data_IF_162392180913
#
_entry.id   IF_162392180913
#
_cell.length_a   1.000
_cell.length_b   1.000
_cell.length_c   1.000
_cell.angle_alpha   90.00
_cell.angle_beta   90.00
_cell.angle_gamma   90.00
#
_symmetry.space_group_name_H-M   'P 1'
#
loop_
_entity.id
_entity.type
_entity.pdbx_description
1 polymer ?
#
# COMPACT_ATOMS: atom_id res chain seq x y z
N UNK A 1 0.71 -28.11 -3.35
CA UNK A 1 0.77 -29.10 -2.41
C UNK A 1 0.32 -29.20 -1.21
N UNK A 2 -0.95 -29.94 -0.57
CA UNK A 2 -1.45 -29.93 0.99
C UNK A 2 -1.73 -28.47 1.71
N UNK A 3 -3.08 -28.62 2.30
CA UNK A 3 -3.19 -27.13 3.03
C UNK A 3 -2.37 -27.37 4.02
N UNK A 4 -2.26 -25.77 4.49
CA UNK A 4 -1.69 -25.53 5.44
C UNK A 4 -2.05 -24.86 6.60
N UNK A 5 -2.31 -25.34 7.50
CA UNK A 5 -3.17 -24.44 8.69
C UNK A 5 -2.54 -23.19 9.37
N UNK A 6 -3.34 -21.97 9.27
CA UNK A 6 -2.65 -21.30 9.80
C UNK A 6 -3.99 -20.29 10.79
N UNK A 7 -2.91 -19.50 11.66
CA UNK A 7 -3.88 -18.17 12.73
C UNK A 7 -5.11 -17.79 11.80
N UNK A 8 -5.85 -17.32 12.86
CA UNK A 8 -7.00 -16.33 12.44
C UNK A 8 -6.36 -15.14 11.74
N UNK A 9 -5.68 -14.26 12.33
CA UNK A 9 -4.61 -13.03 12.21
C UNK A 9 -4.40 -13.21 10.76
N UNK A 10 -3.69 -14.30 10.55
CA UNK A 10 -2.96 -15.10 8.84
C UNK A 10 -3.92 -14.82 8.08
N UNK A 11 -5.28 -15.95 8.35
CA UNK A 11 -6.32 -15.64 7.36
C UNK A 11 -7.04 -14.56 7.18
N UNK A 12 -7.37 -13.48 8.03
CA UNK A 12 -8.00 -12.33 8.06
C UNK A 12 -7.00 -11.62 6.64
N UNK A 13 -5.96 -11.07 7.16
CA UNK A 13 -5.07 -10.37 6.05
C UNK A 13 -5.05 -11.02 4.93
N UNK A 14 -4.81 -12.35 4.78
CA UNK A 14 -5.08 -13.03 3.32
C UNK A 14 -6.51 -12.85 2.68
N UNK A 15 -7.75 -13.04 3.28
CA UNK A 15 -8.82 -12.54 2.65
C UNK A 15 -8.85 -11.56 1.94
N UNK A 16 -8.71 -10.82 3.39
CA UNK A 16 -8.45 -8.99 2.81
C UNK A 16 -7.30 -8.99 1.52
N UNK A 17 -6.38 -9.35 1.16
CA UNK A 17 -5.92 -9.11 0.32
C UNK A 17 -6.10 -9.62 -0.80
N UNK A 18 -6.94 -11.02 -1.14
CA UNK A 18 -7.16 -11.91 -2.03
C UNK A 18 -8.29 -10.49 -2.29
N UNK A 19 -9.46 -10.20 -1.73
CA UNK A 19 -10.59 -9.31 -2.00
C UNK A 19 -10.19 -8.19 -2.39
N UNK A 20 -9.10 -7.27 -2.20
CA UNK A 20 -8.28 -6.07 -2.77
C UNK A 20 -7.26 -6.31 -3.83
N UNK A 21 -7.42 -7.57 -4.35
CA UNK A 21 -6.62 -7.59 -5.63
C UNK A 21 -7.14 -8.22 -6.57
N UNK A 22 -8.98 -8.85 -6.41
CA UNK A 22 -9.85 -9.11 -7.49
C UNK A 22 -10.72 -7.34 -7.96
N UNK A 23 -10.58 -6.70 -6.92
CA UNK A 23 -11.19 -5.20 -6.77
C UNK A 23 -10.06 -4.45 -7.87
N UNK A 24 -8.99 -4.50 -7.67
CA UNK A 24 -7.95 -4.00 -8.20
C UNK A 24 -7.23 -4.36 -9.89
N UNK A 25 -8.30 -6.09 -10.02
CA UNK A 25 -7.67 -6.68 -11.31
C UNK A 25 -5.93 -7.25 -10.90
N UNK A 26 -5.15 -7.34 -10.10
CA UNK A 26 -4.28 -7.70 -9.67
C UNK A 26 -2.73 -6.66 -9.61
N UNK A 27 -3.53 -5.52 -9.64
CA UNK A 27 -2.23 -4.12 -9.60
C UNK A 27 -2.21 -4.25 -8.10
N UNK A 28 -2.69 -4.83 -6.92
CA UNK A 28 -2.48 -5.26 -5.48
C UNK A 28 -2.41 -7.16 -5.66
N UNK A 29 -1.12 -7.55 -5.60
CA UNK A 29 -1.08 -8.74 -5.24
C UNK A 29 0.18 -9.03 -4.31
N UNK A 30 -0.36 -10.24 -3.07
CA UNK A 30 0.19 -10.65 -2.11
C UNK A 30 1.47 -11.37 -2.70
N UNK A 31 1.62 -12.08 -3.54
CA UNK A 31 2.14 -12.81 -4.23
C UNK A 31 3.72 -12.52 -5.28
N UNK A 32 3.89 -11.01 -4.66
CA UNK A 32 5.02 -10.17 -5.70
C UNK A 32 6.06 -10.65 -4.92
N UNK A 33 6.31 -11.38 -4.05
CA UNK A 33 7.70 -11.84 -3.64
C UNK A 33 8.77 -12.14 -4.27
N UNK A 34 8.59 -13.35 -5.48
CA UNK A 34 9.69 -13.65 -6.01
C UNK A 34 9.83 -12.74 -7.11
N UNK A 35 9.21 -11.72 -7.57
CA UNK A 35 9.82 -10.53 -8.43
C UNK A 35 9.85 -9.48 -8.14
N UNK A 36 9.71 -9.42 -6.85
CA UNK A 36 10.53 -8.65 -5.56
C UNK A 36 11.69 -8.98 -5.59
N UNK A 37 12.20 -10.25 -5.23
CA UNK A 37 13.54 -10.63 -5.32
C UNK A 37 14.25 -10.82 -6.61
N UNK A 38 13.15 -10.48 -7.40
CA UNK A 38 14.13 -10.82 -8.67
C UNK A 38 14.75 -9.23 -9.15
N UNK A 39 14.17 -8.09 -9.18
CA UNK A 39 14.61 -6.85 -9.24
C UNK A 39 15.75 -6.18 -8.61
N UNK A 40 15.86 -7.20 -7.09
CA UNK A 40 16.70 -6.63 -6.26
C UNK A 40 17.01 -5.38 -5.65
N UNK A 41 16.13 -5.05 -5.23
CA UNK A 41 15.71 -3.48 -4.93
C UNK A 41 16.37 -3.32 -3.67
N UNK A 42 17.48 -4.10 -3.32
CA UNK A 42 17.87 -3.78 -1.80
C UNK A 42 18.97 -2.86 -1.97
N UNK A 43 19.31 -2.43 -0.26
CA UNK A 43 20.06 -1.40 0.03
C UNK A 43 21.34 -1.85 0.39
N UNK A 44 21.90 -3.32 -0.45
CA UNK A 44 22.94 -3.49 -0.26
C UNK A 44 23.69 -3.43 -1.49
N UNK A 45 22.82 -3.51 -2.81
CA UNK A 45 23.64 -3.38 -4.00
C UNK A 45 23.84 -1.36 -4.74
N UNK A 46 24.70 -1.39 -4.60
CA UNK A 46 25.41 -0.07 -5.35
C UNK A 46 24.31 -0.17 -6.10
N UNK A 47 24.20 1.30 -6.80
CA UNK A 47 23.24 1.53 -7.56
C UNK A 47 24.05 1.05 -9.33
N UNK A 48 25.61 1.63 -9.19
CA UNK A 48 26.32 1.50 -9.94
C UNK A 48 26.40 -0.43 -10.60
N UNK A 49 25.95 -1.40 -9.47
CA UNK A 49 26.52 -2.70 -9.63
C UNK A 49 25.39 -3.30 -10.04
N UNK A 50 23.80 -2.36 -10.12
CA UNK A 50 22.76 -2.73 -10.38
C UNK A 50 22.46 -2.93 -12.05
N UNK A 51 21.66 -4.21 -12.41
CA UNK A 51 21.28 -4.25 -13.94
C UNK A 51 20.07 -4.84 -13.75
N UNK A 52 18.79 -4.41 -14.61
CA UNK A 52 17.23 -4.78 -14.46
C UNK A 52 17.56 -6.42 -15.47
N UNK A 53 16.58 -7.32 -14.57
CA UNK A 53 16.11 -8.61 -14.96
C UNK A 53 16.20 -8.73 -16.74
N UNK A 54 16.52 -10.14 -17.20
CA UNK A 54 15.85 -10.15 -19.02
C UNK A 54 14.74 -10.64 -18.68
N UNK A 55 14.01 -9.82 -20.04
CA UNK A 55 12.46 -10.48 -20.16
C UNK A 55 12.08 -11.67 -19.74
N UNK A 56 13.38 -12.91 -20.00
CA UNK A 56 13.02 -14.25 -20.22
C UNK A 56 13.07 -14.72 -18.30
N UNK A 57 13.82 -13.62 -17.46
CA UNK A 57 13.85 -13.85 -15.94
C UNK A 57 12.65 -13.77 -15.35
N UNK A 58 12.05 -12.53 -16.30
CA UNK A 58 10.69 -11.65 -15.51
C UNK A 58 9.60 -12.83 -16.25
N UNK A 59 9.67 -13.47 -17.67
CA UNK A 59 8.41 -14.26 -17.95
C UNK A 59 8.66 -15.61 -16.99
N UNK A 60 9.79 -15.56 -16.71
CA UNK A 60 9.95 -17.37 -15.74
C UNK A 60 9.31 -16.87 -14.16
N UNK A 61 9.41 -15.76 -13.74
CA UNK A 61 9.23 -15.38 -11.95
C UNK A 61 7.58 -15.15 -12.23
N UNK A 62 7.41 -14.26 -13.35
CA UNK A 62 5.73 -13.81 -13.59
C UNK A 62 4.75 -15.76 -13.21
N UNK A 63 5.51 -16.55 -14.00
CA UNK A 63 4.38 -17.80 -13.55
C UNK A 63 4.23 -18.49 -12.10
N UNK A 64 5.09 -17.39 -11.24
CA UNK A 64 4.91 -17.73 -9.69
C UNK A 64 4.15 -16.34 -8.83
N UNK A 65 3.94 -15.44 -9.88
CA UNK A 65 3.05 -14.50 -9.37
C UNK A 65 1.73 -14.56 -9.85
N UNK A 66 0.47 -14.17 -8.71
CA UNK A 66 -0.97 -14.12 -9.33
C UNK A 66 -1.53 -14.86 -8.18
N UNK A 67 -2.59 -14.02 -7.40
CA UNK A 67 -3.09 -14.24 -6.50
C UNK A 67 -4.36 -15.13 -6.12
N UNK A 68 -5.10 -15.40 -7.79
CA UNK A 68 -5.21 -16.62 -7.98
C UNK A 68 -4.23 -18.15 -7.90
N UNK A 69 -3.15 -18.13 -7.39
CA UNK A 69 -1.96 -19.28 -7.43
C UNK A 69 -2.15 -19.45 -5.12
N UNK A 70 -3.12 -19.38 -4.79
CA UNK A 70 -3.49 -19.21 -3.61
C UNK A 70 -4.49 -19.19 -3.29
N UNK A 71 -5.37 -20.74 -2.89
CA UNK A 71 -6.42 -21.38 -2.57
C UNK A 71 -6.37 -21.08 -0.97
N UNK A 72 -7.71 -20.46 -0.30
CA UNK A 72 -8.15 -20.75 0.74
C UNK A 72 -9.28 -21.30 1.07
N UNK A 73 -9.21 -21.68 2.39
CA UNK A 73 -10.03 -22.77 3.05
C UNK A 73 -10.43 -21.75 4.44
N UNK A 74 -10.79 -22.68 5.32
CA UNK A 74 -11.10 -22.39 6.53
C UNK A 74 -9.85 -22.24 7.37
N UNK A 75 -9.12 -21.43 8.17
CA UNK A 75 -7.98 -21.19 8.71
C UNK A 75 -6.52 -22.06 7.75
N UNK A 76 -6.85 -22.11 6.82
CA UNK A 76 -5.86 -22.47 5.87
C UNK A 76 -5.78 -22.45 4.60
N UNK A 77 -4.42 -22.61 4.06
CA UNK A 77 -3.98 -21.75 2.78
C UNK A 77 -3.07 -22.73 2.11
N UNK A 78 -3.51 -23.14 0.48
CA UNK A 78 -3.17 -23.69 -0.37
C UNK A 78 -2.47 -23.21 -1.64
N UNK A 79 -1.12 -23.82 -1.94
CA UNK A 79 0.11 -22.78 -3.07
C UNK A 79 -0.31 -23.68 -4.12
N UNK A 80 -0.62 -23.22 -5.24
CA UNK A 80 -0.57 -24.54 -6.62
C UNK A 80 0.92 -24.70 -6.63
N UNK A 81 1.56 -23.54 -6.74
CA UNK A 81 2.75 -23.92 -6.62
C UNK A 81 3.98 -23.46 -5.29
N UNK A 82 4.79 -24.83 -4.40
CA UNK A 82 5.74 -24.83 -3.94
C UNK A 82 6.72 -23.67 -3.63
N UNK A 83 6.98 -22.35 -4.75
CA UNK A 83 7.84 -21.75 -5.11
C UNK A 83 7.20 -20.23 -4.98
N UNK A 84 5.81 -20.51 -4.95
CA UNK A 84 5.06 -19.03 -5.09
C UNK A 84 5.76 -18.54 -2.86
N UNK A 85 5.88 -16.67 -3.01
CA UNK A 85 6.36 -16.90 -1.94
C UNK A 85 5.15 -15.46 -1.82
N UNK A 86 5.00 -15.52 -0.45
CA UNK A 86 3.68 -14.18 0.11
C UNK A 86 4.65 -13.18 0.67
N UNK A 87 4.40 -12.43 0.32
CA UNK A 87 4.68 -10.40 0.80
C UNK A 87 3.52 -10.00 1.30
N UNK A 88 3.35 -9.82 2.54
CA UNK A 88 2.45 -8.99 3.17
C UNK A 88 3.07 -7.72 3.60
N UNK A 89 3.77 -6.95 3.01
CA UNK A 89 3.88 -5.93 3.68
C UNK A 89 3.18 -5.02 3.21
N UNK A 90 2.73 -4.77 2.49
CA UNK A 90 1.78 -3.82 1.93
C UNK A 90 0.45 -4.12 2.50
N UNK A 91 -0.06 -4.67 3.25
CA UNK A 91 -0.84 -4.67 4.18
C UNK A 91 -1.14 -4.93 5.41
N UNK A 92 -0.28 -5.69 6.13
CA UNK A 92 0.14 -6.44 7.41
C UNK A 92 0.27 -4.95 8.35
N UNK A 93 0.74 -3.86 8.06
CA UNK A 93 1.07 -2.66 8.81
C UNK A 93 -0.26 -2.14 9.34
N UNK A 94 -1.15 -1.79 8.20
CA UNK A 94 -2.53 -1.64 8.20
C UNK A 94 -3.29 -2.78 9.42
N UNK A 95 -3.47 -4.04 9.45
CA UNK A 95 -3.72 -4.49 10.55
C UNK A 95 -3.43 -4.78 11.93
N UNK A 96 -1.87 -4.81 11.71
CA UNK A 96 -1.29 -4.28 12.91
C UNK A 96 -2.06 -3.20 13.89
N UNK A 97 -2.60 -1.88 12.86
CA UNK A 97 -2.77 -0.59 13.42
C UNK A 97 -4.46 -1.04 13.96
N UNK A 98 -5.10 -1.86 12.88
CA UNK A 98 -6.52 -1.92 13.48
C UNK A 98 -6.54 -3.32 14.88
N UNK A 99 -5.70 -4.35 14.85
CA UNK A 99 -6.05 -4.74 16.16
C UNK A 99 -5.44 -4.47 17.42
N UNK A 100 -4.52 -2.95 17.39
CA UNK A 100 -4.41 -2.06 19.25
C UNK A 100 -5.52 -1.24 18.66
N UNK A 101 -5.77 -0.85 17.48
CA UNK A 101 -7.14 0.21 17.67
C UNK A 101 -8.51 -0.76 18.18
N UNK A 102 -9.14 -1.87 18.03
CA UNK A 102 -10.27 -2.90 18.25
C UNK A 102 -9.89 -2.83 19.75
N UNK A 103 -8.28 -3.59 19.98
CA UNK A 103 -8.11 -3.82 21.61
C UNK A 103 -8.43 -2.68 22.56
N UNK A 104 -8.02 -1.42 22.38
CA UNK A 104 -8.13 -0.11 22.71
C UNK A 104 -9.75 0.27 23.17
N UNK A 105 -10.38 -0.06 21.93
CA UNK A 105 -12.14 0.33 21.90
C UNK A 105 -12.45 -0.72 22.94
N UNK A 106 -12.10 -2.38 22.96
CA UNK A 106 -12.96 -3.22 23.56
C UNK A 106 -12.34 -3.00 25.28
N UNK A 107 -11.24 -2.28 25.30
CA UNK A 107 -11.31 -1.66 26.95
C UNK A 107 -12.19 -0.39 27.33
N UNK A 108 -12.60 0.04 26.36
CA UNK A 108 -13.75 0.92 26.76
C UNK A 108 -13.28 2.31 26.76
N UNK A 109 -12.13 2.21 25.78
CA UNK A 109 -11.74 4.26 25.00
C UNK A 109 -12.08 4.27 24.12
N UNK A 110 -12.67 5.61 23.66
CA UNK A 110 -13.42 6.38 22.70
C UNK A 110 -12.64 6.87 22.10
N UNK A 111 -11.99 8.04 22.65
CA UNK A 111 -10.87 8.83 21.99
C UNK A 111 -9.55 7.89 21.56
N UNK A 112 -8.81 7.53 20.49
CA UNK A 112 -8.56 7.13 19.89
C UNK A 112 -7.50 7.45 19.47
N UNK A 113 -5.84 7.42 19.45
CA UNK A 113 -5.84 7.70 17.78
C UNK A 113 -4.44 6.37 18.08
N UNK A 114 -4.16 5.38 17.18
CA UNK A 114 -2.77 4.47 16.83
C UNK A 114 -2.63 4.92 15.24
N UNK A 115 -1.00 4.86 15.57
CA UNK A 115 -0.09 4.90 14.26
C UNK A 115 1.04 3.92 14.60
N UNK A 116 1.47 3.56 13.59
CA UNK A 116 2.29 2.70 13.19
C UNK A 116 3.05 2.56 11.67
N UNK A 117 3.67 3.08 11.93
CA UNK A 117 4.94 3.62 10.42
C UNK A 117 4.11 4.54 9.86
N UNK A 118 3.49 4.95 10.47
CA UNK A 118 3.08 6.19 9.14
C UNK A 118 1.16 5.88 8.46
N UNK A 119 0.95 4.78 9.02
CA UNK A 119 -0.92 4.20 8.67
C UNK A 119 -1.11 4.45 10.13
N UNK A 120 -2.40 4.94 10.43
CA UNK A 120 -3.08 5.58 11.25
C UNK A 120 -4.68 4.86 10.97
N UNK A 121 -5.14 5.07 12.21
CA UNK A 121 -6.55 5.06 12.84
C UNK A 121 -7.00 5.80 13.72
N UNK A 122 -8.06 6.27 13.71
CA UNK A 122 -8.45 7.60 15.10
C UNK A 122 -9.77 7.55 15.23
N UNK A 123 -10.21 7.26 16.31
CA UNK A 123 -11.56 7.80 16.48
C UNK A 123 -12.12 8.74 17.60
N UNK A 124 -13.08 9.68 17.99
CA UNK A 124 -13.32 10.27 18.51
C UNK A 124 -12.57 11.78 18.72
N UNK A 125 -12.12 12.56 19.77
CA UNK A 125 -11.47 13.68 19.96
C UNK A 125 -10.30 13.70 20.60
N UNK A 126 -9.63 14.36 19.81
CA UNK A 126 -7.77 14.97 20.54
C UNK A 126 -8.54 15.80 22.11
N UNK A 127 -7.10 16.11 22.76
CA UNK A 127 -7.11 16.71 24.16
C UNK A 127 -7.75 18.22 24.03
N UNK A 128 -7.90 19.15 22.55
CA UNK A 128 -8.94 20.20 22.52
C UNK A 128 -10.16 20.29 22.02
N UNK A 129 -10.61 18.83 22.04
CA UNK A 129 -12.39 18.28 22.03
C UNK A 129 -12.34 18.61 20.01
N UNK A 130 -11.09 18.53 19.19
CA UNK A 130 -11.63 18.75 17.92
C UNK A 130 -11.17 16.59 17.54
N UNK A 131 -11.78 16.26 16.44
CA UNK A 131 -11.52 15.42 15.43
C UNK A 131 -9.94 15.55 15.30
N UNK A 132 -9.32 14.28 15.63
CA UNK A 132 -7.74 13.86 15.29
C UNK A 132 -7.58 14.53 13.36
N UNK A 133 -6.52 15.27 13.91
CA UNK A 133 -5.77 15.78 12.43
C UNK A 133 -4.72 15.49 12.05
N UNK A 134 -4.56 14.71 10.69
CA UNK A 134 -3.59 13.82 10.42
C UNK A 134 -2.96 14.62 9.37
N UNK A 135 -1.73 14.78 9.06
CA UNK A 135 -1.26 15.31 8.13
C UNK A 135 -0.39 14.50 7.01
N UNK A 136 -1.07 14.75 5.65
CA UNK A 136 0.04 14.02 4.47
C UNK A 136 1.07 14.88 4.10
N UNK A 137 1.98 14.40 4.44
CA UNK A 137 3.44 15.03 3.96
C UNK A 137 3.41 14.82 2.38
N UNK A 138 4.34 16.51 2.35
CA UNK A 138 4.42 16.28 0.44
C UNK A 138 5.32 15.42 0.02
N UNK A 139 5.87 14.49 -0.97
CA UNK A 139 6.76 13.96 -0.99
C UNK A 139 8.15 14.75 -1.92
N UNK A 140 9.07 15.43 -0.60
CA UNK A 140 10.22 15.78 -0.86
C UNK A 140 10.80 14.98 0.08
N UNK A 141 12.02 15.11 -1.00
CA UNK A 141 13.26 13.87 -0.74
C UNK A 141 13.78 15.05 0.61
N UNK A 142 14.75 14.08 1.07
CA UNK A 142 15.57 14.63 2.52
C UNK A 142 14.87 15.73 3.14
N UNK A 143 13.74 15.52 3.45
CA UNK A 143 12.76 16.49 3.92
C UNK A 143 12.60 15.74 5.52
N UNK A 144 12.56 16.54 6.84
CA UNK A 144 11.89 15.58 7.85
C UNK A 144 10.34 15.43 7.58
N UNK A 145 10.05 14.15 7.83
CA UNK A 145 8.65 14.12 8.08
C UNK A 145 8.03 15.35 8.79
N UNK A 146 6.55 15.62 8.63
CA UNK A 146 6.03 17.14 8.87
C UNK A 146 6.55 18.15 8.91
N UNK A 147 7.37 18.50 8.22
CA UNK A 147 8.07 19.77 7.67
C UNK A 147 6.73 20.40 6.60
N UNK A 148 6.73 19.83 5.72
CA UNK A 148 5.84 20.50 4.26
C UNK A 148 4.84 19.26 4.30
N UNK A 149 3.50 19.53 4.52
CA UNK A 149 2.59 18.93 4.59
C UNK A 149 1.79 19.75 3.10
N UNK A 150 1.17 18.27 2.32
CA UNK A 150 0.73 18.56 1.49
C UNK A 150 -1.28 18.74 1.58
N UNK A 151 -1.47 18.17 2.44
CA UNK A 151 -2.75 18.42 3.24
C UNK A 151 -2.62 17.78 4.47
N UNK A 152 -4.03 18.15 5.32
CA UNK A 152 -4.11 17.76 6.87
C UNK A 152 -5.93 17.29 6.62
N UNK A 153 -5.73 16.42 6.99
CA UNK A 153 -7.55 16.07 6.88
C UNK A 153 -7.89 15.25 8.28
N UNK A 154 -9.52 15.73 8.83
CA UNK A 154 -9.26 15.11 10.29
C UNK A 154 -10.06 13.90 10.18
N UNK A 155 -10.07 13.15 10.79
CA UNK A 155 -10.08 10.99 11.14
C UNK A 155 -11.20 11.50 12.18
N UNK A 156 -12.34 10.84 11.76
CA UNK A 156 -13.62 10.24 12.74
C UNK A 156 -13.79 8.87 12.74
N UNK A 157 -13.59 7.68 13.47
CA UNK A 157 -13.38 6.62 13.13
C UNK A 157 -13.13 6.01 11.72
N UNK A 158 -12.32 6.28 11.39
CA UNK A 158 -11.55 5.84 10.35
C UNK A 158 -9.97 6.17 10.26
N UNK A 159 -9.61 5.15 9.46
CA UNK A 159 -7.92 5.00 9.10
C UNK A 159 -7.61 5.71 7.95
N UNK A 160 -6.46 5.94 7.73
CA UNK A 160 -5.50 6.77 6.89
C UNK A 160 -4.32 5.92 6.44
N UNK A 161 -3.68 5.59 5.35
CA UNK A 161 -2.67 4.98 4.97
C UNK A 161 -2.15 5.79 4.01
N UNK A 162 -0.81 5.53 3.80
CA UNK A 162 0.12 6.28 2.70
C UNK A 162 1.54 5.70 2.18
N UNK A 163 1.18 5.18 1.02
CA UNK A 163 2.17 4.53 0.04
C UNK A 163 2.62 5.09 -0.95
N UNK A 164 4.27 5.33 -0.38
CA UNK A 164 5.05 6.91 -1.35
C UNK A 164 6.07 6.41 -2.30
N UNK A 165 6.78 6.65 -3.07
CA UNK A 165 7.87 6.47 -3.34
C UNK A 165 9.26 7.16 -3.73
N UNK A 166 10.10 7.26 -2.07
CA UNK A 166 10.45 7.76 -1.64
C UNK A 166 12.21 7.84 -2.05
N UNK A 167 11.66 7.79 -3.20
CA UNK A 167 13.19 7.35 -4.62
C UNK A 167 14.45 6.29 -4.05
N UNK A 168 13.58 4.80 -4.21
CA UNK A 168 14.47 3.94 -4.09
C UNK A 168 14.28 3.72 -5.73
N UNK A 169 14.86 4.62 -6.67
CA UNK A 169 15.41 4.42 -8.39
C UNK A 169 16.64 4.09 -8.48
N UNK A 170 16.35 2.87 -9.42
CA UNK A 170 18.06 2.35 -9.82
C UNK A 170 18.01 2.90 -11.39
N UNK A 171 19.22 3.61 -11.58
CA UNK A 171 19.37 4.23 -13.27
C UNK A 171 20.19 3.22 -13.90
N UNK A 172 19.76 2.64 -14.78
CA UNK A 172 20.27 1.99 -15.71
C UNK A 172 20.27 2.48 -17.62
N UNK A 173 21.63 2.61 -17.68
CA UNK A 173 21.60 3.14 -19.25
C UNK A 173 20.49 4.40 -19.83
N UNK A 174 20.20 4.97 -18.18
CA UNK A 174 19.73 6.36 -18.58
C UNK A 174 18.16 6.28 -18.62
N UNK A 175 17.74 5.19 -18.23
CA UNK A 175 16.43 5.00 -17.84
C UNK A 175 16.02 4.77 -16.32
N UNK A 176 15.52 5.31 -15.21
CA UNK A 176 15.27 5.21 -14.34
C UNK A 176 13.89 3.90 -13.94
N UNK A 177 14.01 3.06 -12.64
CA UNK A 177 13.30 2.36 -12.63
C UNK A 177 12.80 1.99 -10.99
N UNK A 178 11.76 2.43 -10.86
CA UNK A 178 10.87 2.59 -9.25
C UNK A 178 10.79 0.88 -8.86
N UNK A 179 11.11 0.82 -7.60
CA UNK A 179 10.93 0.28 -6.65
C UNK A 179 9.53 -0.43 -6.33
N UNK A 180 8.43 0.08 -7.00
CA UNK A 180 7.29 -0.33 -6.99
C UNK A 180 7.03 -0.86 -8.42
N UNK A 181 6.99 -2.60 -8.00
CA UNK A 181 6.67 -3.26 -9.29
C UNK A 181 4.97 -3.70 -9.68
N UNK A 182 4.76 -3.54 -10.97
CA UNK A 182 3.22 -3.87 -11.82
C UNK A 182 3.34 -5.37 -11.81
N UNK A 183 2.26 -5.92 -10.31
CA UNK A 183 2.29 -7.50 -10.25
C UNK A 183 1.55 -7.88 -11.91
N UNK A 184 1.17 -7.45 -12.39
CA UNK A 184 0.85 -7.32 -13.80
C UNK A 184 1.64 -8.20 -14.85
N UNK A 185 2.40 -7.02 -15.00
CA UNK A 185 3.64 -7.32 -15.99
C UNK A 185 5.32 -7.41 -15.75
N UNK A 186 4.98 -7.59 -14.66
CA UNK A 186 6.46 -7.61 -13.56
C UNK A 186 7.48 -6.87 -13.58
N UNK A 187 7.04 -5.12 -14.08
CA UNK A 187 8.04 -4.19 -14.25
C UNK A 187 7.53 -3.15 -13.60
N UNK A 188 8.93 -2.78 -13.17
CA UNK A 188 8.66 -0.74 -12.50
C UNK A 188 7.43 -0.24 -12.82
N UNK A 189 6.86 -0.28 -12.27
CA UNK A 189 6.01 0.97 -12.53
C UNK A 189 6.09 2.35 -13.36
N UNK A 190 5.83 2.82 -14.41
CA UNK A 190 6.32 3.57 -15.35
C UNK A 190 5.03 4.73 -15.03
N UNK A 191 4.49 4.92 -14.30
CA UNK A 191 4.16 6.35 -13.84
C UNK A 191 4.64 7.24 -12.59
N UNK A 192 3.70 8.41 -12.66
CA UNK A 192 4.68 9.96 -11.95
C UNK A 192 4.38 9.88 -11.20
N UNK A 193 3.53 8.81 -10.15
CA UNK A 193 2.82 8.86 -9.12
C UNK A 193 3.75 9.01 -7.61
N UNK A 194 3.67 10.07 -6.91
CA UNK A 194 4.75 10.28 -5.67
C UNK A 194 4.36 9.71 -4.58
N UNK A 195 2.94 10.20 -4.35
CA UNK A 195 2.38 8.96 -3.02
C UNK A 195 1.06 8.81 -3.04
N UNK A 196 0.03 8.25 -2.55
CA UNK A 196 -1.22 7.82 -2.46
C UNK A 196 -1.78 8.27 -1.00
N UNK A 197 -2.17 8.73 -0.45
CA UNK A 197 -3.08 8.54 0.82
C UNK A 197 -4.38 8.07 0.44
N UNK A 198 -5.24 6.94 1.46
CA UNK A 198 -6.15 6.40 1.25
C UNK A 198 -7.05 6.79 2.83
N UNK A 199 -7.83 7.15 2.92
CA UNK A 199 -8.72 6.95 4.13
C UNK A 199 -9.76 5.63 3.62
N UNK A 200 -10.23 4.99 5.03
CA UNK A 200 -10.97 3.59 4.68
C UNK A 200 -11.73 3.61 6.05
N UNK A 201 -12.55 2.91 6.47
CA UNK A 201 -12.93 2.46 7.62
C UNK A 201 -12.08 1.45 8.78
N UNK A 202 -11.14 0.61 8.12
CA UNK A 202 -10.02 0.29 8.98
C UNK A 202 -9.06 0.62 8.20
N UNK A 203 -7.71 0.31 8.76
CA UNK A 203 -6.69 0.69 8.53
C UNK A 203 -5.99 -0.01 6.89
N UNK A 204 -6.40 -1.70 7.61
CA UNK A 204 -5.77 -2.61 6.77
C UNK A 204 -5.97 -2.63 5.51
N UNK A 205 -7.29 -2.22 5.18
CA UNK A 205 -7.99 -1.76 3.51
C UNK A 205 -7.54 -0.78 3.16
N UNK A 206 -7.32 0.40 3.78
CA UNK A 206 -6.46 1.66 3.37
C UNK A 206 -5.34 1.29 2.69
N UNK A 207 -3.77 0.86 3.91
CA UNK A 207 -2.62 -0.20 3.45
C UNK A 207 -2.88 -0.61 2.20
N UNK A 208 -3.62 -1.18 1.83
CA UNK A 208 -3.63 -2.32 0.47
C UNK A 208 -3.87 -1.41 -0.88
N UNK A 209 -4.96 -0.77 -0.49
CA UNK A 209 -5.50 0.32 -1.69
C UNK A 209 -4.44 1.48 -1.90
N UNK A 210 -3.71 2.13 -0.84
CA UNK A 210 -2.71 2.85 -1.12
C UNK A 210 -1.88 2.47 -2.08
N UNK A 211 -1.81 1.01 -1.78
CA UNK A 211 -0.22 0.61 -2.84
C UNK A 211 -0.91 -0.02 -4.47
N UNK A 212 -2.38 -0.30 -4.15
CA UNK A 212 -2.37 -0.46 -5.27
C UNK A 212 -2.65 0.40 -6.16
N UNK A 213 -3.54 2.03 -5.74
CA UNK A 213 -3.40 2.61 -6.52
C UNK A 213 -2.21 3.66 -6.88
N UNK A 214 -0.79 3.37 -6.22
CA UNK A 214 0.27 3.35 -6.25
C UNK A 214 0.63 2.95 -7.83
N UNK A 215 0.40 1.65 -8.02
CA UNK A 215 0.41 0.73 -9.45
C UNK A 215 -0.40 1.14 -10.72
N UNK A 216 -2.20 1.28 -10.36
CA UNK A 216 -2.88 1.48 -11.05
C UNK A 216 -3.28 2.75 -11.40
N UNK A 217 -2.34 4.18 -10.96
CA UNK A 217 -1.94 5.23 -10.89
C UNK A 217 -3.57 6.44 -10.78
N UNK A 218 -3.42 7.41 -11.65
CA UNK A 218 -4.56 8.08 -11.98
C UNK A 218 -5.81 7.54 -11.94
N UNK A 219 -5.94 6.27 -12.66
CA UNK A 219 -7.17 5.83 -12.84
C UNK A 219 -7.64 5.44 -11.87
N UNK A 220 -6.86 4.59 -10.71
CA UNK A 220 -7.92 3.56 -9.85
C UNK A 220 -8.78 4.71 -9.22
N UNK A 221 -8.85 6.41 -9.27
CA UNK A 221 -9.58 7.15 -8.61
C UNK A 221 -10.93 6.35 -9.04
N UNK A 222 -11.33 6.19 -9.68
CA UNK A 222 -12.70 5.63 -10.56
C UNK A 222 -12.93 4.18 -9.67
N UNK A 223 -11.99 3.46 -9.67
CA UNK A 223 -12.52 2.24 -8.43
C UNK A 223 -13.06 2.70 -7.06
N UNK A 224 -11.58 3.84 -6.31
CA UNK A 224 -12.17 4.72 -5.36
C UNK A 224 -13.65 4.90 -5.13
N UNK A 225 -14.20 6.31 -6.14
CA UNK A 225 -15.24 6.27 -6.23
C UNK A 225 -16.75 5.61 -6.46
N UNK A 226 -16.17 4.31 -6.51
CA UNK A 226 -17.25 3.10 -6.79
C UNK A 226 -17.31 2.72 -5.03
N UNK A 227 -16.36 2.50 -4.28
CA UNK A 227 -16.73 2.38 -3.47
C UNK A 227 -17.36 3.11 -1.74
N UNK A 228 -18.22 2.57 -0.89
CA UNK A 228 -18.63 3.66 0.28
C UNK A 228 -17.64 3.58 1.30
N UNK A 229 -17.64 5.09 1.95
CA UNK A 229 -16.48 4.93 2.75
C UNK A 229 -14.74 4.94 2.37
N UNK A 230 -14.92 5.48 1.59
CA UNK A 230 -13.28 5.34 1.00
C UNK A 230 -12.96 6.00 -0.11
N UNK A 231 -12.05 6.84 0.16
CA UNK A 231 -11.41 8.14 -0.41
C UNK A 231 -10.20 8.20 -0.44
N UNK A 232 -9.58 8.69 -1.39
CA UNK A 232 -8.03 8.53 -1.89
C UNK A 232 -7.48 10.23 -2.54
N UNK A 233 -6.24 10.63 -2.07
CA UNK A 233 -5.82 11.44 -3.04
C UNK A 233 -4.57 10.55 -3.66
N UNK A 234 -4.38 10.94 -4.70
CA UNK A 234 -2.74 10.68 -5.36
C UNK A 234 -2.09 11.85 -5.59
N UNK A 235 -0.90 12.25 -5.72
CA UNK A 235 0.03 12.94 -5.74
C UNK A 235 0.94 12.54 -7.13
N UNK A 236 1.16 13.44 -7.55
CA UNK A 236 1.57 13.32 -9.15
C UNK A 236 2.86 14.06 -9.45
N UNK A 237 4.48 13.56 -9.26
CA UNK A 237 5.33 14.75 -9.61
C UNK A 237 5.07 14.65 -11.23
N UNK A 238 5.53 16.03 -11.28
CA UNK A 238 5.98 17.21 -12.70
C UNK A 238 7.23 17.02 -12.87
N UNK A 239 7.59 17.39 -11.77
CA UNK A 239 9.25 17.84 -12.02
C UNK A 239 9.58 17.11 -10.52
N UNK A 240 11.51 17.38 -10.29
CA UNK A 240 11.60 17.48 -9.15
C UNK A 240 11.23 18.11 -8.03
N UNK A 241 10.55 19.35 -8.39
CA UNK A 241 9.76 20.29 -7.17
C UNK A 241 8.46 20.35 -6.91
N UNK A 242 7.82 20.65 -8.18
CA UNK A 242 6.36 20.53 -8.86
C UNK A 242 5.84 19.21 -8.41
N UNK A 243 4.29 19.40 -8.03
CA UNK A 243 3.24 18.38 -8.01
C UNK A 243 2.21 18.60 -8.32
N UNK A 244 0.89 17.85 -8.52
CA UNK A 244 -0.14 18.33 -8.79
C UNK A 244 -0.81 16.40 -8.03
N UNK A 245 -2.17 17.00 -7.66
CA UNK A 245 -2.91 15.98 -6.70
C UNK A 245 -3.85 15.68 -7.74
N UNK A 246 -4.69 14.43 -7.69
CA UNK A 246 -6.12 14.33 -8.36
C UNK A 246 -6.67 13.45 -7.09
N UNK A 247 -7.85 13.62 -6.49
CA UNK A 247 -8.57 13.18 -5.46
C UNK A 247 -9.60 12.43 -5.97
N UNK A 248 -10.33 11.60 -5.18
CA UNK A 248 -12.07 11.19 -4.92
C UNK A 248 -12.81 12.28 -4.67
N UNK A 249 -13.97 11.83 -5.01
CA UNK A 249 -15.14 12.66 -5.15
C UNK A 249 -15.68 13.57 -3.83
N UNK A 250 -15.41 12.70 -2.41
CA UNK A 250 -15.76 12.98 -1.57
C UNK A 250 -14.16 13.30 -0.49
N UNK A 251 -12.93 13.33 -1.15
CA UNK A 251 -12.04 13.79 0.06
C UNK A 251 -12.41 15.35 0.04
N UNK A 252 -12.20 15.29 0.96
CA UNK A 252 -12.11 16.82 1.94
C UNK A 252 -11.09 17.01 2.73
N UNK A 253 -10.49 17.97 2.47
CA UNK A 253 -9.42 18.43 2.84
C UNK A 253 -9.83 19.26 4.02
N UNK A 254 -8.91 19.26 5.39
CA UNK A 254 -9.85 20.45 6.09
C UNK A 254 -8.51 21.99 6.12
N UNK A 255 -8.52 23.08 6.30
CA UNK A 255 -8.35 24.19 6.28
C UNK A 255 -7.93 24.69 7.85
#
# INVERSE_FOLDING_TARGET
KDWFTISTDFYDVIIMAQKISRLTEGAFDITVGPIMKLWRFNRDLKQNDWQPPTNQEIEKVLQLVGFNNIAVGKNSIKKVNPNIKIDLNAIAKGYGVDVVFELLKDLGYTDILVEIGGEVRCSGYNNEGNYWKIGIDKPILDIMPGAELQAVISLDNKALATSGDYRNYFEYNGKLFSHMIDPVTGYPTQNNIASVSVTAPNCMTADALATALMVMGKNGIELINSMDDVEAMIIIRKNDTEFSSVSSSGWTENS
#
